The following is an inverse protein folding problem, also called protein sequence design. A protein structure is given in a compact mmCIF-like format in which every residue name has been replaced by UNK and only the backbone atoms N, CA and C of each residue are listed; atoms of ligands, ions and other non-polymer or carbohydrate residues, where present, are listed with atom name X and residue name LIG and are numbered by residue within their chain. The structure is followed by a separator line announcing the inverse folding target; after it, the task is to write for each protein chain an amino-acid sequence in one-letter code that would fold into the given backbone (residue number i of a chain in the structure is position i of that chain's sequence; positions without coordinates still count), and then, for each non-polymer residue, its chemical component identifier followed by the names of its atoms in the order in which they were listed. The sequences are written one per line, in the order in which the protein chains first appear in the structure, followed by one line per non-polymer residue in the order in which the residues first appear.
data_IF_241524638590
#
_entry.id   IF_241524638590
#
_cell.length_a   1.000
_cell.length_b   1.000
_cell.length_c   1.000
_cell.angle_alpha   90.00
_cell.angle_beta   90.00
_cell.angle_gamma   90.00
#
_symmetry.space_group_name_H-M   'P 1'
#
loop_
_entity.id
_entity.type
_entity.pdbx_description
1 polymer ?
#
# COMPACT_ATOMS: atom_id res chain seq x y z
N UNK A 1 -25.50 16.11 -6.00
CA UNK A 1 -24.64 15.86 -4.46
C UNK A 1 -23.47 14.93 -4.56
N UNK A 2 -24.44 13.78 -4.40
CA UNK A 2 -23.88 12.54 -4.11
C UNK A 2 -22.72 12.06 -6.04
N UNK A 3 -23.03 12.27 -6.59
CA UNK A 3 -22.04 11.73 -7.97
C UNK A 3 -20.74 13.08 -7.80
N UNK A 4 -20.73 14.09 -7.67
CA UNK A 4 -19.50 15.21 -7.61
C UNK A 4 -18.89 14.63 -6.66
N UNK A 5 -19.11 14.60 -5.24
CA UNK A 5 -18.30 13.82 -4.03
C UNK A 5 -17.84 12.56 -4.92
N UNK A 6 -18.33 11.39 -5.88
CA UNK A 6 -17.78 10.40 -6.64
C UNK A 6 -16.48 10.66 -7.11
N UNK A 7 -16.74 11.52 -8.01
CA UNK A 7 -15.74 12.22 -9.39
C UNK A 7 -14.47 13.05 -8.36
N UNK A 8 -14.75 13.41 -7.44
CA UNK A 8 -13.69 14.31 -6.84
C UNK A 8 -12.83 13.29 -5.85
N UNK A 9 -13.10 11.99 -5.59
CA UNK A 9 -12.85 10.86 -4.34
C UNK A 9 -12.11 9.65 -5.78
N UNK A 10 -12.69 10.07 -6.82
CA UNK A 10 -11.86 8.76 -8.06
C UNK A 10 -10.73 9.72 -9.03
N UNK A 11 -10.89 11.07 -9.32
CA UNK A 11 -10.12 11.75 -10.03
C UNK A 11 -10.23 13.44 -9.22
N UNK A 12 -9.33 13.51 -8.45
CA UNK A 12 -8.71 14.86 -7.50
C UNK A 12 -8.02 15.99 -9.08
N UNK A 13 -8.59 16.57 -8.59
CA UNK A 13 -7.91 17.88 -9.34
C UNK A 13 -7.31 18.86 -8.77
N UNK A 14 -5.74 18.45 -8.26
CA UNK A 14 -5.49 19.53 -7.48
C UNK A 14 -4.17 19.82 -8.64
N UNK A 15 -4.26 21.07 -8.80
CA UNK A 15 -3.37 21.55 -10.21
C UNK A 15 -2.27 22.31 -9.42
N UNK A 16 -2.34 22.84 -8.05
CA UNK A 16 -1.74 23.28 -7.55
C UNK A 16 -0.43 22.56 -6.69
N UNK A 17 0.45 22.24 -7.04
CA UNK A 17 1.79 22.08 -6.21
C UNK A 17 2.10 22.69 -5.52
N UNK A 18 2.05 22.24 -4.13
CA UNK A 18 2.22 22.83 -2.92
C UNK A 18 3.58 23.30 -2.99
N UNK A 19 4.07 24.53 -2.67
CA UNK A 19 5.60 24.44 -2.78
C UNK A 19 5.99 24.68 -1.42
N UNK A 20 5.34 24.48 -0.63
CA UNK A 20 5.82 23.75 0.72
C UNK A 20 7.18 22.37 0.98
N UNK A 21 8.07 22.68 1.72
CA UNK A 21 8.97 21.97 1.58
C UNK A 21 8.86 20.79 2.46
N UNK A 22 8.52 19.39 1.94
CA UNK A 22 8.41 18.29 3.15
C UNK A 22 8.90 18.18 4.34
N UNK A 23 8.10 17.39 5.25
CA UNK A 23 8.83 17.29 6.26
C UNK A 23 9.44 15.62 6.02
N UNK A 24 8.62 14.95 5.32
CA UNK A 24 8.56 13.59 5.23
C UNK A 24 7.48 12.98 3.92
N UNK A 25 8.90 11.99 2.88
CA UNK A 25 8.03 11.38 1.71
C UNK A 25 8.02 10.07 1.63
N UNK A 26 7.14 9.25 1.34
CA UNK A 26 6.96 7.79 1.69
C UNK A 26 6.61 6.84 0.36
N UNK A 27 7.28 6.39 -0.11
CA UNK A 27 6.65 5.42 -1.36
C UNK A 27 6.82 3.47 -0.87
N UNK A 28 5.94 3.57 -1.71
CA UNK A 28 5.10 2.28 -1.71
C UNK A 28 4.85 1.70 -2.92
N UNK A 29 5.49 0.36 -3.10
CA UNK A 29 5.49 -0.42 -4.51
C UNK A 29 5.75 -1.74 -4.26
N UNK A 30 4.23 -2.36 -4.58
CA UNK A 30 4.30 -3.25 -5.13
C UNK A 30 5.65 -4.25 -5.90
N UNK A 31 6.52 -4.98 -5.64
CA UNK A 31 7.69 -5.26 -7.02
C UNK A 31 7.35 -6.13 -7.37
N UNK A 32 6.38 -7.26 -7.26
CA UNK A 32 6.37 -8.20 -8.19
C UNK A 32 7.15 -9.55 -8.44
N UNK A 33 8.10 -9.29 -6.95
CA UNK A 33 9.46 -9.69 -7.88
C UNK A 33 9.79 -10.91 -8.41
N UNK A 34 8.44 -12.29 -7.98
CA UNK A 34 8.62 -13.39 -9.26
C UNK A 34 8.05 -13.38 -10.25
N UNK A 35 7.64 -12.04 -11.13
CA UNK A 35 7.53 -11.87 -12.20
C UNK A 35 8.39 -12.12 -13.42
N UNK A 36 8.22 -12.44 -14.57
CA UNK A 36 8.85 -12.57 -15.39
C UNK A 36 9.62 -12.19 -15.48
N UNK A 37 9.68 -10.79 -15.84
CA UNK A 37 10.57 -9.47 -15.99
C UNK A 37 11.38 -8.96 -14.81
N UNK A 38 11.43 -9.40 -13.88
CA UNK A 38 12.05 -8.67 -12.42
C UNK A 38 13.16 -8.10 -12.92
N UNK A 39 13.73 -6.70 -12.87
CA UNK A 39 14.80 -6.22 -12.92
C UNK A 39 15.31 -5.21 -11.87
N UNK A 40 15.52 -5.99 -11.14
CA UNK A 40 16.15 -5.38 -9.60
C UNK A 40 16.89 -3.97 -9.78
N UNK A 41 17.80 -3.65 -10.51
CA UNK A 41 18.55 -2.61 -10.60
C UNK A 41 17.53 -1.38 -11.15
N UNK A 42 16.65 -1.77 -11.66
CA UNK A 42 15.70 -0.99 -12.34
C UNK A 42 15.14 -0.38 -11.71
N UNK A 43 14.36 -1.38 -10.69
CA UNK A 43 13.90 -0.95 -9.38
C UNK A 43 14.64 0.16 -8.49
N UNK A 44 15.50 -0.65 -8.25
CA UNK A 44 16.44 0.33 -7.17
C UNK A 44 16.68 1.35 -7.34
N UNK A 45 17.04 2.08 -9.06
CA UNK A 45 16.36 3.40 -9.55
C UNK A 45 15.85 4.07 -9.71
N UNK A 46 14.58 3.39 -9.97
CA UNK A 46 13.48 4.07 -9.78
C UNK A 46 13.08 4.86 -8.32
N UNK A 47 13.18 3.75 -7.22
CA UNK A 47 13.24 3.97 -5.95
C UNK A 47 13.95 5.23 -5.43
N UNK A 48 15.02 4.99 -5.96
CA UNK A 48 16.34 6.02 -5.71
C UNK A 48 16.39 7.20 -6.34
N UNK A 49 15.56 7.57 -7.64
CA UNK A 49 15.14 8.62 -7.83
C UNK A 49 13.98 9.35 -7.52
N UNK A 50 13.39 8.92 -6.59
CA UNK A 50 12.62 9.86 -5.90
C UNK A 50 12.64 10.00 -4.11
N UNK A 51 13.64 9.60 -4.29
CA UNK A 51 14.72 10.29 -2.85
C UNK A 51 13.44 9.78 -1.69
N UNK A 52 12.94 8.59 -1.62
CA UNK A 52 11.75 9.19 -0.58
C UNK A 52 12.36 8.07 1.12
N UNK A 53 12.02 8.88 1.97
CA UNK A 53 12.39 8.47 3.57
C UNK A 53 12.38 7.66 3.84
N UNK A 54 10.78 7.12 3.28
CA UNK A 54 10.74 5.83 4.26
C UNK A 54 10.18 5.05 3.05
N UNK A 55 10.64 4.00 2.83
CA UNK A 55 9.89 2.79 1.38
C UNK A 55 9.07 1.65 2.07
N UNK A 56 8.21 1.24 1.58
CA UNK A 56 7.36 0.24 1.20
C UNK A 56 7.45 -0.95 0.53
N UNK A 57 8.17 -1.72 0.37
CA UNK A 57 7.91 -2.70 -0.53
C UNK A 57 7.24 -4.19 -0.57
N UNK A 58 6.28 -4.10 -1.24
CA UNK A 58 5.57 -5.54 -1.47
C UNK A 58 5.91 -6.35 -2.32
N UNK A 59 4.91 -8.13 -2.08
CA UNK A 59 5.57 -8.86 -2.58
C UNK A 59 7.16 -9.36 -3.45
N UNK A 60 8.17 -8.06 -1.94
CA UNK A 60 9.55 -8.97 -2.09
C UNK A 60 9.73 -10.79 -1.58
N UNK A 61 10.92 -11.21 -2.50
CA UNK A 61 10.96 -12.82 -2.93
C UNK A 61 12.34 -12.29 -2.30
N UNK A 62 13.12 -12.91 -1.18
CA UNK A 62 14.62 -13.20 -0.87
C UNK A 62 15.72 -13.51 -1.71
N UNK A 63 15.31 -14.27 -2.54
CA UNK A 63 15.90 -14.85 -3.57
C UNK A 63 16.21 -14.24 -5.32
N UNK A 64 14.76 -13.99 -5.76
CA UNK A 64 15.01 -12.83 -6.50
C UNK A 64 15.50 -11.61 -6.29
N UNK A 65 15.01 -11.10 -4.76
CA UNK A 65 15.09 -9.39 -4.92
C UNK A 65 16.33 -9.15 -3.84
N UNK A 66 17.21 -10.19 -3.86
CA UNK A 66 18.67 -10.02 -2.88
C UNK A 66 19.71 -9.02 -3.40
N UNK A 67 19.76 -8.61 -4.93
CA UNK A 67 20.05 -6.86 -5.38
C UNK A 67 19.55 -5.65 -4.87
N UNK A 68 18.20 -5.50 -4.84
CA UNK A 68 17.52 -4.73 -4.81
C UNK A 68 17.66 -4.35 -2.97
N UNK A 69 17.94 -5.14 -2.32
CA UNK A 69 17.91 -5.04 -0.93
C UNK A 69 19.29 -4.85 -0.81
N UNK A 70 19.99 -5.48 -1.59
CA UNK A 70 21.96 -4.94 -1.11
C UNK A 70 22.08 -3.70 -1.59
N UNK A 71 21.46 -3.24 -2.43
CA UNK A 71 21.15 -1.90 -2.98
C UNK A 71 20.68 -0.81 -2.23
N UNK A 72 19.90 -1.23 -2.29
CA UNK A 72 18.42 -0.29 -1.20
C UNK A 72 19.38 -0.05 0.60
N UNK A 73 20.05 -0.87 1.03
CA UNK A 73 20.55 -0.83 2.10
C UNK A 73 21.55 0.32 2.54
N UNK A 74 22.21 0.79 1.02
CA UNK A 74 23.40 1.86 0.87
C UNK A 74 22.80 2.85 1.19
N UNK A 75 21.61 3.02 0.83
CA UNK A 75 20.62 4.10 1.10
C UNK A 75 19.94 4.62 2.12
N UNK A 76 19.29 3.57 2.66
CA UNK A 76 18.60 3.37 3.65
C UNK A 76 19.23 2.24 4.96
N UNK A 77 19.30 3.29 6.25
CA UNK A 77 20.41 3.20 7.51
C UNK A 77 19.39 1.47 8.07
N UNK A 78 18.26 1.82 8.29
CA UNK A 78 17.21 1.10 8.54
C UNK A 78 16.22 -0.23 8.13
N UNK A 79 16.20 -1.19 8.13
CA UNK A 79 15.19 -1.95 7.32
C UNK A 79 14.66 -3.20 8.50
N UNK A 80 13.42 -3.09 8.25
CA UNK A 80 12.88 -4.50 8.59
C UNK A 80 12.14 -5.50 7.64
N UNK A 81 12.80 -6.64 7.75
CA UNK A 81 11.78 -7.40 6.64
C UNK A 81 11.43 -8.76 7.89
N UNK A 82 9.90 -8.83 7.91
CA UNK A 82 9.27 -9.72 8.99
C UNK A 82 9.78 -11.09 8.78
N UNK A 83 9.82 -11.72 7.66
CA UNK A 83 10.33 -13.12 7.54
C UNK A 83 11.03 -13.09 6.44
N UNK A 84 12.36 -12.95 6.25
CA UNK A 84 13.82 -13.01 5.84
C UNK A 84 13.29 -14.53 4.08
N UNK A 85 12.65 -15.70 5.19
CA UNK A 85 12.71 -17.12 4.17
C UNK A 85 11.65 -16.98 3.53
N UNK A 86 10.70 -16.32 3.42
CA UNK A 86 9.21 -16.10 3.29
C UNK A 86 9.32 -15.86 1.56
N UNK A 87 8.65 -16.89 1.11
CA UNK A 87 8.77 -16.71 -0.80
C UNK A 87 8.07 -15.07 -1.19
N UNK A 88 7.19 -14.90 -0.49
CA UNK A 88 6.52 -13.81 -0.61
C UNK A 88 6.37 -12.64 0.66
N UNK A 89 7.09 -11.44 0.62
CA UNK A 89 7.48 -10.66 1.93
C UNK A 89 7.10 -9.31 1.68
N UNK A 90 7.21 -8.43 2.91
CA UNK A 90 7.28 -6.98 2.84
C UNK A 90 8.51 -6.80 3.18
N UNK A 91 8.83 -5.54 2.75
CA UNK A 91 9.93 -4.79 3.50
C UNK A 91 10.07 -3.11 3.60
N UNK A 92 10.52 -3.06 4.85
CA UNK A 92 10.26 -1.48 4.78
C UNK A 92 11.82 -0.98 5.45
N UNK A 93 11.94 -0.10 4.55
CA UNK A 93 13.10 0.83 4.43
C UNK A 93 13.39 2.11 5.24
N UNK A 94 13.62 2.70 5.69
CA UNK A 94 13.87 3.85 6.20
C UNK A 94 14.98 4.71 6.12
N UNK A 95 14.92 5.89 6.33
CA UNK A 95 16.10 6.70 6.63
C UNK A 95 16.44 7.03 8.08
N UNK A 96 15.60 7.12 8.92
CA UNK A 96 15.21 7.25 10.52
C UNK A 96 14.97 5.83 10.98
N UNK A 97 15.67 6.00 12.12
CA UNK A 97 15.33 4.88 13.47
C UNK A 97 14.17 3.93 13.63
N UNK A 98 13.61 2.91 13.22
CA UNK A 98 12.53 1.67 13.59
C UNK A 98 12.58 1.38 14.91
N UNK A 99 12.09 2.32 15.57
CA UNK A 99 11.73 1.81 16.80
C UNK A 99 11.07 0.22 17.32
N UNK A 100 10.14 0.23 16.47
CA UNK A 100 9.10 -0.89 16.84
C UNK A 100 8.83 -1.47 15.36
N UNK A 101 8.53 -3.04 15.42
CA UNK A 101 7.99 -3.52 14.23
C UNK A 101 7.39 -4.96 14.46
N UNK A 102 6.32 -4.48 14.56
CA UNK A 102 5.40 -5.75 14.93
C UNK A 102 4.31 -6.34 14.22
N UNK A 103 4.31 -7.61 14.14
CA UNK A 103 3.26 -8.37 13.07
C UNK A 103 1.76 -8.46 13.51
N UNK A 104 0.81 -7.55 13.05
CA UNK A 104 -0.28 -8.02 13.34
C UNK A 104 -1.75 -8.71 12.78
N UNK A 105 -1.06 -9.15 11.39
CA UNK A 105 -1.92 -10.16 10.65
C UNK A 105 -1.75 -11.04 11.24
N UNK A 106 -2.79 -12.43 12.01
CA UNK A 106 -2.86 -13.64 12.11
C UNK A 106 -2.57 -14.60 11.26
N UNK A 107 -2.93 -15.97 11.16
CA UNK A 107 -2.35 -16.68 10.86
C UNK A 107 -4.05 -17.12 9.36
N UNK A 108 -4.73 -16.49 9.83
CA UNK A 108 -6.08 -17.11 9.26
C UNK A 108 -6.39 -16.11 8.65
N UNK A 109 -5.74 -15.08 8.31
CA UNK A 109 -6.07 -13.71 7.36
C UNK A 109 -4.72 -14.35 6.03
N UNK A 110 -5.46 -13.85 5.37
CA UNK A 110 -4.44 -13.92 3.72
C UNK A 110 -3.79 -12.87 3.50
N UNK A 111 -3.55 -11.84 4.57
CA UNK A 111 -2.81 -10.78 4.39
C UNK A 111 -1.66 -10.57 5.10
N UNK A 112 -0.97 -9.68 4.99
CA UNK A 112 0.55 -9.34 6.04
C UNK A 112 0.40 -7.77 6.19
N UNK A 113 0.60 -7.61 7.55
CA UNK A 113 0.18 -6.28 8.15
C UNK A 113 1.23 -6.06 9.65
N UNK A 114 1.58 -5.06 9.35
CA UNK A 114 2.54 -4.60 10.38
C UNK A 114 3.06 -3.43 10.70
N UNK A 115 2.81 -2.81 12.45
CA UNK A 115 2.82 -1.75 13.00
C UNK A 115 4.46 -1.32 13.19
N UNK A 116 5.14 -0.29 12.72
CA UNK A 116 5.93 0.07 12.53
C UNK A 116 5.89 1.64 13.53
N UNK A 117 6.93 1.68 14.42
CA UNK A 117 7.20 3.31 15.02
C UNK A 117 8.74 3.74 14.76
N UNK A 118 8.35 5.04 13.71
CA UNK A 118 9.75 5.49 13.40
C UNK A 118 10.02 6.68 14.06
N UNK A 119 11.26 6.88 14.77
CA UNK A 119 11.57 8.44 15.68
C UNK A 119 12.20 9.12 14.63
N UNK A 120 11.01 10.16 14.30
CA UNK A 120 12.13 10.83 13.07
C UNK A 120 11.80 12.85 13.46
N UNK A 121 12.93 13.21 13.91
CA UNK A 121 13.25 14.72 14.61
C UNK A 121 12.96 14.77 15.66
N UNK A 122 12.75 14.40 16.44
CA UNK A 122 12.35 14.06 17.93
C UNK A 122 10.92 13.46 17.81
N UNK A 123 9.91 13.31 17.12
CA UNK A 123 8.83 12.93 16.95
C UNK A 123 8.77 11.35 16.33
N UNK A 124 7.58 10.79 17.13
CA UNK A 124 7.28 9.61 16.98
C UNK A 124 6.45 9.58 15.42
N UNK A 125 6.13 8.79 14.26
CA UNK A 125 5.50 8.73 13.28
C UNK A 125 5.47 6.79 13.31
N UNK A 126 3.65 6.73 13.43
CA UNK A 126 3.54 5.60 13.54
C UNK A 126 3.22 5.09 11.76
N UNK A 127 3.32 3.87 11.89
CA UNK A 127 3.17 3.12 10.27
C UNK A 127 2.43 1.80 10.73
N UNK A 128 0.84 1.26 9.33
CA UNK A 128 1.18 0.34 9.52
C UNK A 128 1.45 -0.08 8.07
N UNK A 129 2.04 -0.62 8.01
CA UNK A 129 2.39 -1.77 6.60
C UNK A 129 1.30 -2.73 6.01
N UNK A 130 1.02 -2.49 5.15
CA UNK A 130 -0.44 -3.54 4.48
C UNK A 130 0.44 -4.08 3.62
N UNK A 131 -0.21 -5.19 3.18
CA UNK A 131 -0.51 -5.99 1.81
C UNK A 131 -1.43 -7.05 2.44
N UNK A 132 -3.09 -6.59 1.92
CA UNK A 132 -4.15 -7.03 1.92
C UNK A 132 -4.49 -7.99 1.41
N UNK A 133 -5.31 -9.34 1.46
CA UNK A 133 -5.65 -10.10 0.88
C UNK A 133 -6.45 -10.05 -1.19
N UNK A 134 -5.28 -10.68 -1.74
CA UNK A 134 -5.87 -10.35 -2.77
C UNK A 134 -6.98 -11.17 -3.13
N UNK A 135 -7.29 -10.89 -4.75
CA UNK A 135 -8.56 -11.45 -4.85
C UNK A 135 -8.41 -13.13 -5.82
N UNK A 136 -6.90 -13.24 -6.24
CA UNK A 136 -6.47 -14.28 -7.00
C UNK A 136 -6.57 -15.76 -5.56
N UNK A 137 -7.03 -16.00 -5.40
CA UNK A 137 -7.09 -17.39 -4.33
C UNK A 137 -7.50 -18.36 -5.50
N UNK A 138 -7.05 -19.40 -5.05
CA UNK A 138 -8.01 -20.41 -5.17
C UNK A 138 -8.51 -20.69 -3.73
N UNK A 139 -10.14 -21.07 -3.79
CA UNK A 139 -11.02 -21.49 -2.82
C UNK A 139 -10.81 -22.67 -2.74
N UNK A 140 -10.91 -23.40 -1.87
CA UNK A 140 -10.50 -24.78 -2.04
C UNK A 140 -11.70 -25.28 -2.34
N UNK A 141 -13.07 -24.77 -2.19
CA UNK A 141 -14.34 -25.57 -1.83
C UNK A 141 -15.30 -25.38 -2.86
N UNK A 142 -15.21 -24.08 -4.00
CA UNK A 142 -15.99 -23.55 -4.77
C UNK A 142 -16.45 -24.87 -5.79
N UNK A 143 -18.02 -24.89 -5.74
CA UNK A 143 -19.25 -25.39 -6.26
C UNK A 143 -19.76 -24.45 -7.27
N UNK A 144 -19.11 -24.20 -8.56
CA UNK A 144 -20.14 -23.57 -8.90
C UNK A 144 -20.21 -24.30 -10.66
N UNK A 145 -21.48 -24.45 -10.24
CA UNK A 145 -22.22 -24.65 -11.04
C UNK A 145 -21.94 -24.14 -13.02
N UNK A 146 -21.64 -25.22 -13.56
CA UNK A 146 -21.28 -24.99 -14.90
C UNK A 146 -19.85 -23.58 -15.24
N UNK A 147 -18.55 -24.04 -14.69
CA UNK A 147 -17.67 -23.36 -13.99
C UNK A 147 -16.71 -22.42 -15.91
N UNK A 148 -16.89 -23.69 -16.48
CA UNK A 148 -16.43 -23.30 -18.14
C UNK A 148 -17.31 -22.21 -18.74
N UNK A 149 -18.39 -22.04 -17.92
CA UNK A 149 -19.68 -20.78 -19.00
C UNK A 149 -18.78 -19.23 -18.38
N UNK A 150 -19.11 -18.50 -18.95
CA UNK A 150 -19.20 -16.92 -18.72
C UNK A 150 -19.34 -16.36 -17.57
N UNK A 151 -20.86 -16.65 -17.21
CA UNK A 151 -21.43 -17.20 -16.08
C UNK A 151 -20.99 -17.83 -14.94
N UNK A 152 -20.35 -19.02 -15.07
CA UNK A 152 -20.22 -19.73 -13.57
C UNK A 152 -18.39 -18.84 -13.63
N UNK A 153 -17.32 -18.66 -14.55
CA UNK A 153 -16.57 -17.98 -14.31
C UNK A 153 -16.93 -16.23 -13.78
N UNK A 154 -17.69 -15.71 -13.91
CA UNK A 154 -18.20 -14.39 -13.09
C UNK A 154 -18.55 -14.64 -12.23
N UNK A 155 -19.24 -15.84 -11.76
CA UNK A 155 -19.85 -16.25 -10.12
C UNK A 155 -18.35 -16.63 -9.56
N UNK A 156 -17.57 -17.09 -10.11
CA UNK A 156 -16.34 -17.75 -8.95
C UNK A 156 -15.58 -16.27 -8.63
N UNK A 157 -15.05 -15.34 -9.58
CA UNK A 157 -14.79 -14.10 -9.97
C UNK A 157 -15.17 -13.09 -8.63
N UNK A 158 -16.69 -13.33 -8.63
CA UNK A 158 -17.74 -12.70 -7.51
C UNK A 158 -17.49 -12.95 -5.98
N UNK A 159 -17.58 -14.82 -6.10
CA UNK A 159 -17.17 -15.20 -4.70
C UNK A 159 -15.76 -14.70 -4.32
N UNK A 160 -15.11 -15.10 -5.14
CA UNK A 160 -13.32 -14.66 -4.32
C UNK A 160 -13.40 -13.06 -4.39
N UNK A 161 -13.73 -12.47 -4.65
CA UNK A 161 -13.99 -11.22 -4.55
C UNK A 161 -14.72 -10.61 -2.99
N UNK A 162 -15.69 -11.44 -2.97
CA UNK A 162 -16.68 -10.49 -1.82
C UNK A 162 -15.80 -11.55 -0.08
N UNK A 163 -15.11 -12.73 -0.55
CA UNK A 163 -14.39 -13.63 0.50
C UNK A 163 -12.74 -13.03 0.63
N UNK A 164 -12.47 -12.24 -0.43
CA UNK A 164 -11.31 -11.42 0.11
C UNK A 164 -11.14 -9.93 0.88
N UNK A 165 -12.61 -9.25 0.49
CA UNK A 165 -13.35 -7.74 0.82
C UNK A 165 -13.65 -8.24 2.24
N UNK A 166 -14.03 -9.54 2.65
CA UNK A 166 -14.26 -9.91 4.14
C UNK A 166 -13.08 -9.78 5.01
N UNK A 167 -12.52 -10.16 4.19
CA UNK A 167 -11.12 -10.58 4.79
C UNK A 167 -10.05 -9.32 4.74
N UNK A 168 -10.03 -8.62 4.15
CA UNK A 168 -9.42 -6.79 4.22
C UNK A 168 -10.31 -6.37 5.23
N UNK A 169 -11.87 -6.27 5.30
CA UNK A 169 -12.49 -5.35 6.25
C UNK A 169 -11.76 -5.63 7.22
N UNK A 170 -11.87 -7.23 7.90
CA UNK A 170 -11.59 -7.80 9.15
C UNK A 170 -9.89 -7.27 9.26
N UNK A 171 -9.41 -7.14 8.56
CA UNK A 171 -7.54 -6.69 8.71
C UNK A 171 -7.64 -5.29 8.80
N UNK A 172 -8.75 -3.91 8.19
CA UNK A 172 -8.50 -3.36 8.23
C UNK A 172 -9.23 -2.81 10.16
N UNK A 173 -10.19 -3.34 10.32
CA UNK A 173 -10.40 -3.37 11.58
C UNK A 173 -9.93 -3.45 12.52
N UNK A 174 -8.62 -4.56 12.23
CA UNK A 174 -7.71 -4.95 13.75
C UNK A 174 -7.16 -3.61 13.96
N UNK A 175 -6.67 -3.27 12.65
CA UNK A 175 -5.81 -1.60 12.72
C UNK A 175 -6.19 -0.70 13.43
N UNK A 176 -7.78 -0.46 13.14
CA UNK A 176 -8.30 0.42 13.77
C UNK A 176 -8.29 -0.20 15.27
N UNK A 177 -8.75 -1.36 15.57
CA UNK A 177 -8.79 -1.63 17.07
C UNK A 177 -7.17 -1.11 17.89
N UNK A 178 -6.26 -1.25 17.21
CA UNK A 178 -4.95 -0.66 17.36
C UNK A 178 -4.85 0.65 17.72
N UNK A 179 -5.13 1.16 16.83
CA UNK A 179 -5.32 2.70 16.53
C UNK A 179 -6.23 3.53 17.47
N UNK A 180 -7.11 3.13 18.09
CA UNK A 180 -8.24 3.27 19.13
C UNK A 180 -7.69 3.05 20.79
N UNK A 181 -6.53 1.98 20.74
CA UNK A 181 -6.52 1.53 22.20
C UNK A 181 -5.06 2.82 22.52
N UNK A 182 -4.32 3.25 21.11
CA UNK A 182 -2.86 3.56 21.25
C UNK A 182 -2.89 5.73 21.17
N UNK A 183 -1.95 5.90 21.84
CA UNK A 183 -1.77 7.66 21.83
C UNK A 183 -2.11 7.80 20.69
N UNK A 184 -3.09 8.93 20.14
CA UNK A 184 -2.68 9.71 19.07
C UNK A 184 -1.57 10.45 19.01
N UNK A 185 -0.90 9.68 17.66
CA UNK A 185 0.35 10.29 16.61
C UNK A 185 0.31 10.60 15.54
N UNK A 186 1.19 11.45 14.77
CA UNK A 186 1.29 11.13 13.48
C UNK A 186 0.97 9.25 12.76
N UNK A 187 -0.06 9.97 11.63
CA UNK A 187 0.26 7.89 11.68
C UNK A 187 -0.17 7.70 9.94
N UNK A 188 0.36 6.70 9.19
CA UNK A 188 0.36 6.41 8.06
C UNK A 188 -0.28 5.02 8.00
N UNK A 189 -1.31 4.47 7.40
CA UNK A 189 -1.47 3.15 6.65
C UNK A 189 -1.34 3.03 5.48
N UNK A 190 -0.57 2.41 5.05
CA UNK A 190 0.06 2.42 3.47
C UNK A 190 0.25 1.03 3.19
N UNK A 191 0.25 0.99 1.79
CA UNK A 191 0.54 -0.45 1.19
C UNK A 191 -0.04 -0.80 -0.23
N UNK A 192 -0.28 -2.27 -0.21
CA UNK A 192 -1.13 -2.68 -1.10
C UNK A 192 -2.11 -3.31 -0.72
N UNK A 193 -3.12 -2.61 -0.76
CA UNK A 193 -4.46 -3.09 0.06
C UNK A 193 -5.53 -3.74 -0.77
N UNK A 194 -4.81 -4.17 -2.08
CA UNK A 194 -5.64 -5.07 -2.80
C UNK A 194 -7.02 -4.95 -3.24
N UNK A 195 -7.40 -3.25 -2.90
CA UNK A 195 -9.12 -2.89 -3.17
C UNK A 195 -9.03 -1.35 -3.60
N UNK A 196 -9.82 -1.27 -4.16
CA UNK A 196 -10.16 0.51 -5.05
C UNK A 196 -10.66 1.57 -3.62
N UNK A 197 -10.77 2.67 -3.87
CA UNK A 197 -11.50 3.19 -3.34
C UNK A 197 -12.99 3.43 -3.83
N UNK A 198 -13.54 4.11 -2.60
CA UNK A 198 -15.25 3.71 -2.64
C UNK A 198 -16.04 2.13 -1.91
N UNK A 199 -14.68 1.27 -1.36
CA UNK A 199 -15.33 -0.11 -1.06
C UNK A 199 -15.23 0.15 -0.06
N UNK A 200 -16.21 -1.16 0.87
CA UNK A 200 -16.20 -0.84 2.63
C UNK A 200 -14.75 -1.61 2.99
N UNK A 201 -13.25 -1.59 2.45
CA UNK A 201 -12.49 -2.10 2.80
C UNK A 201 -11.82 -0.70 3.57
N UNK A 202 -11.80 0.08 3.20
CA UNK A 202 -10.97 1.34 3.33
C UNK A 202 -12.25 2.36 4.97
N UNK A 203 -13.56 2.07 4.51
CA UNK A 203 -14.35 2.89 5.45
C UNK A 203 -13.64 3.09 6.79
N UNK A 204 -13.67 1.92 7.20
CA UNK A 204 -13.19 1.74 9.07
C UNK A 204 -12.26 3.18 9.22
N UNK A 205 -11.16 2.96 8.25
CA UNK A 205 -10.27 3.90 8.61
C UNK A 205 -11.02 5.73 8.47
N UNK A 206 -11.66 5.58 7.15
CA UNK A 206 -12.09 6.87 7.00
C UNK A 206 -13.17 7.45 7.97
N UNK A 207 -13.82 6.81 8.72
CA UNK A 207 -14.88 7.27 9.55
C UNK A 207 -13.75 7.34 11.03
N UNK A 208 -12.38 7.08 10.86
CA UNK A 208 -11.58 7.70 12.07
C UNK A 208 -11.22 8.87 11.67
N UNK A 209 -11.32 9.58 10.55
CA UNK A 209 -10.84 10.95 10.19
C UNK A 209 -9.52 10.59 8.98
N UNK A 210 -9.07 9.13 9.44
CA UNK A 210 -7.97 9.12 8.01
C UNK A 210 -8.64 9.59 6.87
N UNK A 211 -7.33 10.20 5.89
CA UNK A 211 -7.87 10.58 4.21
C UNK A 211 -6.92 10.01 3.65
N UNK A 212 -7.19 9.63 2.57
CA UNK A 212 -6.30 8.99 1.13
C UNK A 212 -5.24 10.23 0.88
N UNK A 213 -3.79 9.85 0.38
CA UNK A 213 -3.08 10.93 -0.09
C UNK A 213 -3.13 11.52 -1.53
N UNK A 214 -3.50 10.58 -2.39
CA UNK A 214 -4.01 10.37 -3.61
C UNK A 214 -5.29 11.25 -3.67
N UNK A 215 -6.61 11.49 -2.61
CA UNK A 215 -7.54 12.59 -3.00
C UNK A 215 -7.32 13.81 -2.26
N UNK A 216 -6.18 13.79 -1.67
CA UNK A 216 -5.91 15.35 -0.50
C UNK A 216 -4.91 15.99 -1.97
N UNK A 217 -3.94 15.33 -2.84
CA UNK A 217 -2.86 15.73 -2.74
C UNK A 217 -2.52 15.39 -4.19
N UNK A 218 -2.90 14.87 -5.18
CA UNK A 218 -3.05 13.49 -6.01
C UNK A 218 -3.67 14.59 -7.54
N UNK A 219 -3.31 13.95 -8.57
CA UNK A 219 -3.65 14.69 -9.70
C UNK A 219 -4.14 13.27 -10.69
N UNK A 220 -5.28 13.31 -11.09
CA UNK A 220 -6.00 12.40 -12.22
C UNK A 220 -6.63 10.92 -11.45
N UNK A 221 -6.57 10.09 -12.30
CA UNK A 221 -6.89 8.85 -11.50
C UNK A 221 -5.72 7.95 -10.86
N UNK A 222 -4.95 8.09 -11.12
CA UNK A 222 -4.17 7.28 -10.48
C UNK A 222 -3.75 6.09 -10.09
N UNK A 223 -3.75 4.95 -11.09
CA UNK A 223 -3.63 3.62 -11.61
C UNK A 223 -2.38 3.41 -10.81
N UNK A 224 -2.36 2.43 -10.11
CA UNK A 224 -1.28 1.59 -9.15
C UNK A 224 -1.35 0.54 -9.99
N UNK A 225 -2.26 0.00 -10.02
CA UNK A 225 -2.55 -1.56 -10.76
C UNK A 225 -3.03 -1.76 -12.37
N UNK A 226 -1.87 -2.38 -12.85
CA UNK A 226 -2.20 -2.52 -14.67
C UNK A 226 -2.02 -3.71 -15.24
N UNK A 227 -3.27 -4.62 -15.38
CA UNK A 227 -3.11 -5.70 -16.05
C UNK A 227 -4.08 -5.98 -17.59
N UNK A 228 -3.55 -6.01 -18.66
CA UNK A 228 -4.39 -6.04 -19.93
C UNK A 228 -4.51 -4.17 -20.21
N UNK A 229 -6.20 -4.56 -20.21
CA UNK A 229 -6.32 -2.95 -20.28
C UNK A 229 -6.77 -2.42 -18.82
N UNK A 230 -7.06 -3.62 -18.18
CA UNK A 230 -7.27 -3.10 -16.59
C UNK A 230 -6.70 -2.34 -16.10
N UNK A 231 -6.79 -0.76 -15.13
CA UNK A 231 -6.55 -0.08 -14.59
C UNK A 231 -7.05 0.04 -12.87
N UNK A 232 -6.29 -0.11 -11.89
CA UNK A 232 -7.21 0.06 -10.75
C UNK A 232 -5.92 0.72 -9.95
N UNK A 233 -6.58 1.65 -9.12
CA UNK A 233 -6.07 2.18 -8.16
C UNK A 233 -6.18 1.55 -6.75
N UNK A 234 -4.99 0.48 -6.32
CA UNK A 234 -5.34 -0.57 -5.10
C UNK A 234 -3.92 -0.16 -4.11
N UNK A 235 -2.71 0.33 -4.66
CA UNK A 235 -2.35 0.82 -3.49
C UNK A 235 -2.85 1.92 -2.87
N UNK A 236 -2.45 2.37 -1.69
CA UNK A 236 -3.10 3.68 -0.86
C UNK A 236 -2.22 3.86 0.06
N UNK A 237 -2.14 5.55 0.37
CA UNK A 237 -1.52 6.16 1.51
C UNK A 237 -2.41 6.89 1.99
N UNK A 238 -3.10 5.98 2.91
CA UNK A 238 -4.07 6.73 4.61
C UNK A 238 -3.29 7.21 5.58
N UNK A 239 -3.71 8.52 5.97
CA UNK A 239 -2.75 9.40 7.14
C UNK A 239 -3.72 9.92 7.55
N UNK A 240 -3.33 10.05 8.96
CA UNK A 240 -4.01 10.86 10.17
C UNK A 240 -4.39 12.18 10.09
N UNK A 241 -4.88 12.81 10.78
CA UNK A 241 -5.21 14.56 10.47
C UNK A 241 -3.86 15.05 11.23
N UNK A 242 -3.23 14.91 12.28
CA UNK A 242 -1.85 14.86 12.25
C UNK A 242 -1.08 15.23 11.42
N UNK A 243 -1.36 14.68 10.09
CA UNK A 243 -0.15 14.95 8.82
C UNK A 243 -1.23 16.03 7.98
N UNK A 244 -0.28 16.50 7.08
CA UNK A 244 -1.16 17.18 6.11
C UNK A 244 -0.53 17.01 4.46
N UNK A 245 -0.95 15.93 3.56
CA UNK A 245 -0.60 15.69 2.36
C UNK A 245 0.17 16.50 1.50
N UNK A 246 1.00 17.34 0.80
CA UNK A 246 1.16 18.03 0.22
C UNK A 246 1.55 17.99 -0.88
N UNK A 247 1.60 16.57 -1.68
CA UNK A 247 1.95 16.69 -2.99
C UNK A 247 1.78 14.72 -2.68
N UNK A 248 0.94 13.75 -3.92
CA UNK A 248 0.76 12.10 -4.37
C UNK A 248 1.33 12.30 -5.50
N UNK A 249 1.84 11.49 -6.00
CA UNK A 249 2.45 11.16 -7.50
C UNK A 249 2.57 9.28 -7.80
N UNK A 250 1.57 8.95 -8.52
CA UNK A 250 2.07 7.72 -8.88
C UNK A 250 3.37 8.11 -10.17
N UNK A 251 4.25 7.04 -9.90
CA UNK A 251 5.38 6.73 -10.53
C UNK A 251 5.23 5.56 -11.25
N UNK A 252 5.38 5.34 -12.67
CA UNK A 252 4.99 4.33 -13.89
C UNK A 252 6.07 3.68 -13.81
N UNK A 253 6.40 2.32 -13.26
CA UNK A 253 7.39 1.03 -13.60
C UNK A 253 7.57 0.54 -14.80
N UNK A 254 7.23 1.32 -15.85
CA UNK A 254 7.47 1.40 -16.83
C UNK A 254 7.71 -0.31 -17.11
N UNK A 255 6.40 -1.71 -16.70
CA UNK A 255 6.63 -2.72 -17.01
C UNK A 255 7.58 -3.33 -16.00
N UNK A 256 8.26 -3.02 -15.21
CA UNK A 256 8.75 -3.93 -14.12
C UNK A 256 8.05 -4.58 -13.07
N UNK A 257 7.77 -4.10 -13.21
CA UNK A 257 5.61 -4.55 -11.95
C UNK A 257 4.62 -4.50 -12.85
N UNK A 258 3.60 -5.38 -12.01
CA UNK A 258 2.35 -4.81 -12.58
C UNK A 258 1.85 -3.57 -11.73
N UNK A 259 2.91 -3.62 -10.97
CA UNK A 259 2.10 -2.13 -10.15
C UNK A 259 2.67 -1.19 -10.47
N UNK A 260 2.76 0.35 -10.35
CA UNK A 260 3.09 1.36 -10.21
C UNK A 260 3.11 1.64 -8.48
N UNK A 261 4.58 2.65 -8.71
CA UNK A 261 5.35 3.02 -7.10
C UNK A 261 3.76 4.19 -7.21
N UNK A 262 3.35 4.21 -5.93
CA UNK A 262 2.56 5.67 -5.32
C UNK A 262 3.31 6.40 -3.82
N UNK A 263 3.86 7.53 -4.05
CA UNK A 263 4.90 8.31 -3.41
C UNK A 263 3.69 9.60 -3.21
N UNK A 264 4.20 9.78 -1.83
CA UNK A 264 3.25 10.93 -1.02
C UNK A 264 4.17 11.77 -0.44
N UNK A 265 3.78 12.80 0.38
CA UNK A 265 4.94 14.28 0.41
C UNK A 265 4.17 14.53 1.94
N UNK A 266 4.40 14.93 3.06
CA UNK A 266 3.40 14.86 4.17
C UNK A 266 4.59 16.25 4.79
N UNK A 267 3.52 17.06 5.11
CA UNK A 267 4.18 17.92 6.73
C UNK A 267 3.52 17.36 8.29
N UNK A 268 4.00 17.89 9.02
CA UNK A 268 3.68 16.82 10.33
C UNK A 268 3.02 18.33 10.83
N UNK A 269 1.94 18.55 11.36
CA UNK A 269 1.05 19.32 12.00
C UNK A 269 1.45 19.25 13.25
#
# INVERSE_FOLDING_TARGET
MLLVNVQYQIFPLHLNVSHEKPDIRVLTFNIHSLGRNFEGRKIVQLISDEDADIVLLNEYNDTTSHEVDSLLKKRYTYTRMPNPKSKCSDVLYSKYPIDEFLKLSNKELRSSTYKSVISFHGKHLRLFCCHLASNNHKLDSLQVDDADSPIGKWEEHKIKYDSAQVQRIKEIERICTHLDSMPHVPTLVFGDMNDITCTPTLQPLLDRGYQDAWWKAGFGYGATYKHGIVRLRIDHIMFSKMLKAINAKVIDSKQLSDHNALVAEFKIE
#
